data_IF_620955669060
#
_entry.id   IF_620955669060
#
_cell.length_a   1.000
_cell.length_b   1.000
_cell.length_c   1.000
_cell.angle_alpha   90.00
_cell.angle_beta   90.00
_cell.angle_gamma   90.00
#
_symmetry.space_group_name_H-M   'P 1'
#
loop_
_entity.id
_entity.type
_entity.pdbx_description
1 polymer ?
#
# COMPACT_ATOMS: atom_id res chain seq x y z
N UNK A 1 -9.35 -4.48 -45.61
CA UNK A 1 -9.29 -3.31 -43.51
C UNK A 1 -9.73 -4.99 -42.95
N UNK A 2 -8.69 -4.94 -42.21
CA UNK A 2 -8.69 -6.43 -41.38
C UNK A 2 -9.27 -5.09 -40.21
N UNK A 3 -10.54 -5.49 -39.84
CA UNK A 3 -10.85 -4.98 -38.58
C UNK A 3 -10.39 -5.81 -37.22
N UNK A 4 -9.75 -5.04 -36.70
CA UNK A 4 -8.98 -5.69 -34.87
C UNK A 4 -9.81 -5.38 -34.08
N UNK A 5 -10.65 -6.27 -33.03
CA UNK A 5 -11.47 -6.15 -31.44
C UNK A 5 -10.34 -6.82 -30.64
N UNK A 6 -10.59 -6.19 -29.55
CA UNK A 6 -9.78 -7.07 -28.59
C UNK A 6 -10.88 -6.49 -27.30
N UNK A 7 -11.08 -7.64 -26.29
CA UNK A 7 -11.33 -7.50 -25.23
C UNK A 7 -11.16 -8.82 -24.42
N UNK A 8 -10.34 -9.14 -23.62
CA UNK A 8 -10.45 -10.39 -22.71
C UNK A 8 -9.08 -10.56 -22.31
N UNK A 9 -8.74 -10.02 -20.84
CA UNK A 9 -8.17 -10.37 -19.74
C UNK A 9 -8.08 -11.49 -18.99
N UNK A 10 -7.05 -12.46 -18.27
CA UNK A 10 -7.49 -13.27 -17.45
C UNK A 10 -6.53 -13.04 -16.51
N UNK A 11 -6.60 -12.77 -14.84
CA UNK A 11 -5.73 -12.99 -13.81
C UNK A 11 -5.77 -14.27 -13.41
N UNK A 12 -4.89 -15.46 -13.90
CA UNK A 12 -4.40 -16.34 -13.07
C UNK A 12 -3.31 -17.11 -13.46
N UNK A 13 -2.37 -18.28 -12.55
CA UNK A 13 -1.09 -18.55 -12.78
C UNK A 13 -0.66 -19.49 -14.01
N UNK A 14 0.31 -19.41 -14.12
CA UNK A 14 1.40 -19.49 -14.89
C UNK A 14 1.04 -20.93 -15.93
N UNK A 15 1.23 -20.82 -17.22
CA UNK A 15 2.31 -21.56 -17.92
C UNK A 15 2.95 -21.01 -19.55
N UNK A 16 3.99 -21.49 -19.70
CA UNK A 16 4.62 -21.70 -20.81
C UNK A 16 4.87 -20.45 -21.89
N UNK A 17 5.82 -19.97 -21.83
CA UNK A 17 6.41 -18.73 -22.79
C UNK A 17 6.52 -18.74 -23.93
N UNK A 18 6.07 -17.89 -24.62
CA UNK A 18 6.14 -17.27 -26.39
C UNK A 18 6.53 -16.09 -25.97
N UNK A 19 8.07 -15.89 -26.55
CA UNK A 19 8.77 -15.01 -26.71
C UNK A 19 8.03 -13.84 -28.04
N UNK A 20 7.54 -13.32 -27.96
CA UNK A 20 7.73 -11.76 -29.10
C UNK A 20 8.18 -10.41 -27.88
N UNK A 21 9.30 -10.47 -28.21
CA UNK A 21 9.79 -8.55 -28.07
C UNK A 21 9.08 -7.82 -28.43
N UNK A 22 8.76 -7.37 -27.45
CA UNK A 22 7.35 -6.36 -26.66
C UNK A 22 7.95 -6.16 -25.01
N UNK A 23 9.35 -5.34 -25.02
CA UNK A 23 9.62 -4.20 -23.88
C UNK A 23 8.06 -3.05 -23.95
N UNK A 24 7.58 -2.91 -22.64
CA UNK A 24 6.85 -1.55 -22.13
C UNK A 24 7.88 -0.67 -22.42
N UNK A 25 8.00 0.44 -23.40
CA UNK A 25 8.78 1.44 -23.15
C UNK A 25 8.64 2.42 -22.51
N UNK A 26 7.92 2.14 -21.46
CA UNK A 26 7.99 3.27 -20.28
C UNK A 26 7.66 2.02 -19.25
N UNK A 27 8.21 2.42 -18.09
CA UNK A 27 7.57 1.91 -16.76
C UNK A 27 6.30 3.11 -16.65
N UNK A 28 5.22 2.44 -16.17
CA UNK A 28 3.54 3.44 -16.19
C UNK A 28 4.33 4.44 -14.86
N UNK A 29 4.11 5.47 -15.06
CA UNK A 29 4.48 6.93 -14.24
C UNK A 29 3.34 5.95 -12.97
N UNK A 30 3.71 5.44 -11.99
CA UNK A 30 3.39 5.22 -10.91
C UNK A 30 1.94 6.60 -10.47
N UNK A 31 1.04 6.55 -10.84
CA UNK A 31 -0.64 6.78 -10.68
C UNK A 31 -0.48 7.13 -9.10
N UNK A 32 0.13 8.25 -8.29
CA UNK A 32 0.16 8.13 -7.04
C UNK A 32 -1.02 8.87 -6.75
N UNK A 33 -2.39 7.99 -6.36
CA UNK A 33 -3.72 8.88 -6.35
C UNK A 33 -3.55 9.00 -4.61
N UNK A 34 -3.92 10.67 -4.58
CA UNK A 34 -3.78 11.35 -3.43
C UNK A 34 -4.79 11.79 -2.84
N UNK A 35 -5.32 11.91 -1.77
CA UNK A 35 -6.07 12.93 -1.40
C UNK A 35 -7.09 12.37 -1.03
N UNK A 36 -6.73 11.13 -0.18
CA UNK A 36 -7.65 9.39 0.53
C UNK A 36 -8.23 10.27 1.32
N UNK A 37 -9.60 10.07 1.78
CA UNK A 37 -10.55 10.37 2.67
C UNK A 37 -9.65 9.37 3.83
N UNK A 38 -9.61 9.70 5.21
CA UNK A 38 -9.16 8.69 5.78
C UNK A 38 -10.10 8.34 6.53
N UNK A 39 -10.27 7.05 6.66
CA UNK A 39 -11.52 5.90 7.73
C UNK A 39 -11.64 5.81 9.20
N UNK A 40 -10.65 6.58 10.06
CA UNK A 40 -10.40 6.75 11.30
C UNK A 40 -11.23 8.57 11.11
N UNK A 41 -12.08 8.85 11.71
CA UNK A 41 -12.98 10.51 11.77
C UNK A 41 -12.01 11.07 12.56
N UNK A 42 -11.26 10.57 13.69
CA UNK A 42 -10.06 12.03 14.72
C UNK A 42 -8.86 11.79 13.68
N UNK A 43 -8.76 11.54 12.20
CA UNK A 43 -7.68 12.20 11.36
C UNK A 43 -8.26 12.69 10.52
N UNK A 44 -7.81 14.23 10.11
CA UNK A 44 -8.25 14.85 9.29
C UNK A 44 -7.48 14.35 8.11
N UNK A 45 -6.09 14.51 8.27
CA UNK A 45 -5.01 13.81 6.86
C UNK A 45 -5.92 13.27 5.77
N UNK A 46 -5.51 13.73 4.63
CA UNK A 46 -5.94 13.22 3.27
C UNK A 46 -4.13 11.81 3.22
N UNK A 47 -4.96 10.70 2.51
CA UNK A 47 -3.82 9.68 2.58
C UNK A 47 -3.47 10.03 1.42
N UNK A 48 -2.16 9.50 0.69
CA UNK A 48 -1.32 9.19 0.08
C UNK A 48 -1.05 8.04 -0.38
N UNK A 49 -1.67 7.36 -1.60
CA UNK A 49 -1.49 5.66 -2.09
C UNK A 49 -0.43 5.97 -2.12
N UNK A 50 0.56 4.76 -1.38
CA UNK A 50 1.80 4.31 -1.69
C UNK A 50 1.82 2.74 -1.54
N UNK A 51 3.02 2.30 -1.87
CA UNK A 51 3.58 0.89 -1.43
C UNK A 51 4.51 0.81 -0.47
N UNK A 52 5.18 -0.26 0.41
CA UNK A 52 5.84 -0.56 0.77
C UNK A 52 7.02 -0.18 0.57
N UNK A 53 7.47 -0.44 -0.73
CA UNK A 53 8.51 -0.18 -1.31
C UNK A 53 9.02 1.40 -1.16
N UNK A 54 7.85 2.12 -1.32
CA UNK A 54 8.02 3.71 -1.38
C UNK A 54 8.58 4.28 0.22
N UNK A 55 7.86 3.20 1.16
CA UNK A 55 8.02 3.97 2.35
C UNK A 55 9.70 3.09 3.10
N UNK A 56 10.24 2.07 2.49
CA UNK A 56 11.36 1.48 2.51
C UNK A 56 12.56 1.61 1.65
N UNK A 57 12.19 2.47 0.36
CA UNK A 57 13.02 3.07 -0.56
C UNK A 57 13.63 1.83 -1.32
N UNK A 58 15.27 2.07 -1.37
CA UNK A 58 15.40 1.57 -2.78
C UNK A 58 16.17 0.01 -2.22
N UNK A 59 16.61 -0.08 -0.40
CA UNK A 59 16.93 -1.14 0.09
C UNK A 59 16.12 -2.03 0.21
N UNK A 60 14.70 -1.65 -0.38
CA UNK A 60 13.20 -2.92 -0.55
C UNK A 60 14.40 -4.18 -1.11
N UNK A 61 14.72 -5.52 -0.46
CA UNK A 61 13.08 -5.99 0.66
C UNK A 61 13.84 -5.57 2.34
N UNK A 62 15.03 -5.07 2.34
CA UNK A 62 15.53 -4.71 3.68
C UNK A 62 15.09 -3.31 4.54
N UNK A 63 15.52 -2.78 5.33
CA UNK A 63 15.30 -1.87 5.89
C UNK A 63 16.14 -1.00 5.86
N UNK A 64 15.75 0.50 5.66
CA UNK A 64 16.93 1.66 5.76
C UNK A 64 16.26 2.79 5.70
N UNK A 65 16.93 4.01 6.50
CA UNK A 65 16.42 4.66 6.38
C UNK A 65 17.20 6.23 5.07
N UNK A 66 18.22 5.53 4.29
CA UNK A 66 18.52 5.97 3.63
C UNK A 66 18.26 5.49 2.16
N UNK A 67 17.85 6.92 1.60
CA UNK A 67 17.12 6.75 0.28
C UNK A 67 15.70 6.71 0.17
N UNK A 68 14.86 6.22 1.31
CA UNK A 68 13.55 6.10 1.48
C UNK A 68 12.64 7.79 0.85
N UNK A 69 11.77 7.87 0.44
CA UNK A 69 10.58 9.06 -0.24
C UNK A 69 10.70 9.58 1.42
N UNK A 70 10.35 9.12 2.35
CA UNK A 70 10.01 9.55 3.63
C UNK A 70 11.28 10.02 4.21
N UNK A 71 12.37 9.85 3.95
CA UNK A 71 13.97 10.40 4.98
C UNK A 71 13.29 11.71 5.22
N UNK A 72 13.61 12.04 6.48
CA UNK A 72 13.56 13.68 6.46
C UNK A 72 15.11 13.73 6.90
N UNK A 73 15.92 13.51 7.15
CA UNK A 73 17.41 13.83 7.73
C UNK A 73 18.32 12.71 7.55
N UNK A 74 19.67 12.48 7.92
CA UNK A 74 20.74 11.23 8.24
C UNK A 74 20.14 10.65 8.67
N UNK A 75 19.74 10.50 9.67
CA UNK A 75 19.03 9.59 10.88
C UNK A 75 17.49 9.43 11.52
N UNK A 76 16.48 10.33 10.60
CA UNK A 76 14.89 10.26 10.77
C UNK A 76 14.18 10.19 9.04
N UNK A 77 12.98 9.84 9.26
CA UNK A 77 12.16 9.84 8.45
C UNK A 77 10.74 9.94 9.01
N UNK A 78 9.41 10.08 8.04
CA UNK A 78 8.38 10.19 9.13
C UNK A 78 7.95 11.95 9.77
N UNK A 79 6.46 11.50 10.34
CA UNK A 79 6.59 12.70 11.38
C UNK A 79 7.60 12.46 12.26
N UNK A 80 7.08 13.58 12.72
CA UNK A 80 8.57 14.08 13.53
C UNK A 80 8.42 13.51 15.17
N UNK A 81 7.53 13.19 15.62
CA UNK A 81 7.19 12.23 16.78
C UNK A 81 6.03 11.11 16.84
N UNK A 82 6.27 9.93 17.16
CA UNK A 82 5.89 9.14 17.29
C UNK A 82 4.18 8.91 17.92
N UNK A 83 4.16 9.42 19.12
CA UNK A 83 3.16 9.57 20.17
C UNK A 83 2.23 10.54 19.64
N UNK A 84 2.17 11.84 18.76
CA UNK A 84 1.15 12.37 18.72
C UNK A 84 -0.32 12.52 18.28
N UNK A 85 -1.22 12.73 19.26
CA UNK A 85 -2.15 12.76 19.15
C UNK A 85 -2.84 13.64 17.77
N UNK A 86 -1.98 14.47 17.22
CA UNK A 86 -1.82 14.72 16.32
C UNK A 86 -1.12 15.43 15.23
N UNK A 87 -0.44 14.01 14.78
CA UNK A 87 1.17 13.66 13.75
C UNK A 87 0.59 15.07 12.35
N UNK A 88 1.47 15.84 12.12
CA UNK A 88 1.36 17.10 11.64
C UNK A 88 0.80 16.16 9.23
N UNK A 89 -0.19 16.34 9.01
CA UNK A 89 -0.39 15.78 7.90
C UNK A 89 0.71 15.43 6.72
N UNK A 90 1.64 16.79 6.95
CA UNK A 90 3.00 16.51 5.39
C UNK A 90 4.02 16.75 6.33
N UNK A 91 4.86 16.16 5.39
CA UNK A 91 6.41 16.39 5.99
C UNK A 91 6.86 17.22 5.06
N UNK A 92 8.33 17.09 5.30
CA UNK A 92 9.21 17.85 4.14
C UNK A 92 9.85 16.80 4.25
N UNK A 93 10.43 15.63 2.68
CA UNK A 93 12.13 15.08 3.08
C UNK A 93 13.51 15.75 2.40
N UNK A 94 14.05 15.24 2.19
CA UNK A 94 15.26 15.05 2.67
C UNK A 94 15.85 15.76 1.26
N UNK A 95 15.10 16.01 0.32
CA UNK A 95 15.44 16.23 -1.04
C UNK A 95 14.43 17.71 -1.26
N UNK A 96 13.76 18.06 -0.35
CA UNK A 96 12.93 19.49 -0.36
C UNK A 96 11.13 19.29 -0.55
N UNK A 97 11.28 17.77 -0.93
CA UNK A 97 9.79 17.46 -1.83
C UNK A 97 8.26 17.41 -0.41
N UNK A 98 7.24 18.53 -0.48
CA UNK A 98 6.67 18.12 0.56
C UNK A 98 5.62 16.75 0.24
N UNK A 99 5.37 16.21 1.37
CA UNK A 99 4.80 14.58 1.27
C UNK A 99 3.72 14.64 1.68
N UNK A 100 2.32 14.07 1.53
CA UNK A 100 1.41 13.46 2.98
C UNK A 100 2.30 12.21 4.16
N UNK A 101 2.52 12.68 5.41
CA UNK A 101 2.81 12.24 6.39
C UNK A 101 1.83 10.70 6.49
N UNK A 102 0.78 10.53 5.85
CA UNK A 102 -0.68 10.44 6.22
C UNK A 102 -0.48 9.41 4.92
N UNK A 103 -0.40 7.93 5.42
CA UNK A 103 -0.39 7.29 3.78
C UNK A 103 -1.69 6.02 4.03
N UNK A 104 -1.78 5.69 2.79
CA UNK A 104 -2.48 4.27 2.60
C UNK A 104 -1.66 2.89 1.53
N UNK A 105 -1.74 2.03 2.43
CA UNK A 105 -0.96 1.26 1.97
C UNK A 105 -1.98 -0.43 1.63
N UNK A 106 -2.54 -0.57 0.02
CA UNK A 106 -3.36 -1.68 0.12
C UNK A 106 -2.80 -3.21 -0.60
N UNK A 107 -3.57 -4.34 -0.22
CA UNK A 107 -2.83 -5.29 -0.94
C UNK A 107 -1.64 -6.37 0.10
N UNK A 108 -2.07 -5.87 1.11
CA UNK A 108 -0.46 -6.38 2.22
C UNK A 108 -0.91 -7.56 2.56
N UNK A 109 -0.14 -8.43 3.99
CA UNK A 109 -0.53 -9.61 4.34
C UNK A 109 -0.25 -8.90 5.79
N UNK A 110 -0.55 -9.11 6.93
CA UNK A 110 -0.38 -9.37 8.39
C UNK A 110 0.11 -10.59 8.89
N UNK A 111 1.72 -10.18 8.50
CA UNK A 111 2.62 -11.47 9.61
C UNK A 111 3.11 -10.64 10.48
N UNK A 112 2.94 -11.41 11.62
CA UNK A 112 2.75 -11.28 13.27
C UNK A 112 2.63 -10.47 13.47
N UNK A 113 1.30 -10.29 14.25
CA UNK A 113 0.78 -9.79 15.09
C UNK A 113 0.03 -10.39 16.97
N UNK A 114 0.86 -8.78 17.52
CA UNK A 114 0.65 -9.34 19.29
C UNK A 114 -0.04 -8.25 19.55
N UNK A 115 -1.83 -8.78 19.83
CA UNK A 115 -2.35 -8.37 21.26
C UNK A 115 -1.88 -7.96 22.37
N UNK A 116 -0.60 -8.70 22.81
CA UNK A 116 0.10 -8.63 23.75
C UNK A 116 1.76 -7.82 23.56
N UNK A 117 1.84 -6.91 24.41
CA UNK A 117 1.69 -5.48 25.05
C UNK A 117 3.09 -4.69 25.64
N UNK A 118 3.35 -4.61 23.91
CA UNK A 118 5.15 -3.66 24.24
C UNK A 118 4.51 -2.11 25.29
N UNK A 119 5.32 -1.56 25.64
CA UNK A 119 5.24 -0.11 25.94
C UNK A 119 4.04 0.46 26.98
N UNK A 120 3.19 -0.60 28.03
CA UNK A 120 2.62 -0.25 28.55
C UNK A 120 2.36 0.49 29.63
N UNK A 121 1.62 1.87 29.53
CA UNK A 121 1.42 2.75 30.73
C UNK A 121 -0.22 3.22 30.97
N UNK A 122 0.30 3.83 32.25
CA UNK A 122 -1.61 4.30 32.61
C UNK A 122 -1.30 5.69 32.39
N UNK A 123 -0.75 6.60 31.67
CA UNK A 123 -0.23 7.92 31.66
C UNK A 123 -0.10 8.12 30.21
N UNK A 124 -0.36 9.33 28.89
CA UNK A 124 0.13 9.95 28.64
C UNK A 124 1.32 10.07 28.53
N UNK A 125 1.89 9.93 26.89
CA UNK A 125 3.07 10.53 27.01
C UNK A 125 3.78 11.93 27.19
N UNK A 126 4.53 12.68 27.61
CA UNK A 126 5.07 13.84 28.08
C UNK A 126 4.25 14.91 27.07
N UNK A 127 4.65 14.27 25.53
CA UNK A 127 4.18 14.98 24.38
C UNK A 127 2.98 15.31 24.33
N UNK A 128 1.85 14.42 25.17
CA UNK A 128 0.27 14.92 25.09
C UNK A 128 0.27 15.03 26.70
N UNK A 129 0.90 15.93 27.05
CA UNK A 129 0.27 16.38 28.25
C UNK A 129 0.75 15.52 29.88
N UNK A 130 0.57 14.34 29.59
CA UNK A 130 1.45 13.12 30.45
C UNK A 130 0.36 13.25 31.87
N UNK A 131 -1.33 13.27 31.59
CA UNK A 131 -2.24 12.85 32.40
C UNK A 131 -2.28 11.45 32.19
N UNK A 132 -3.10 10.83 33.80
CA UNK A 132 -3.70 9.59 33.65
C UNK A 132 -4.83 9.89 32.45
N UNK A 133 -4.50 7.96 31.79
CA UNK A 133 -5.84 7.67 30.90
C UNK A 133 -7.20 7.37 31.51
N UNK A 134 -7.91 7.80 30.12
CA UNK A 134 -9.27 7.83 31.54
C UNK A 134 -9.59 6.46 32.57
N UNK A 135 -10.91 6.78 33.67
CA UNK A 135 -10.48 5.65 34.37
C UNK A 135 -9.50 5.24 34.96
N UNK A 136 -8.50 5.65 34.78
CA UNK A 136 -7.20 4.95 35.60
C UNK A 136 -6.86 3.47 34.85
N UNK A 137 -7.28 3.37 33.83
CA UNK A 137 -6.63 2.27 32.52
C UNK A 137 -5.41 2.54 32.12
N UNK A 138 -4.86 1.21 32.20
CA UNK A 138 -3.26 1.16 31.21
C UNK A 138 -3.94 0.53 29.78
N UNK A 139 -3.17 1.23 29.04
CA UNK A 139 -3.25 0.85 27.94
C UNK A 139 -1.59 0.45 27.39
N UNK A 140 -1.71 -0.74 26.12
CA UNK A 140 -0.44 -0.75 25.62
C UNK A 140 -0.46 -1.07 24.56
N UNK A 141 0.94 -0.81 23.48
CA UNK A 141 0.62 -0.68 22.29
C UNK A 141 0.93 -2.08 21.91
N UNK A 142 0.01 -2.02 20.77
CA UNK A 142 -0.23 -3.39 19.81
C UNK A 142 0.45 -3.56 18.90
N UNK A 143 1.45 -4.06 18.37
CA UNK A 143 2.40 -4.34 17.02
C UNK A 143 2.17 -5.24 15.90
N UNK A 144 2.28 -4.95 14.66
CA UNK A 144 2.56 -6.29 13.81
C UNK A 144 3.41 -5.55 13.08
N UNK A 145 3.77 -6.69 12.08
CA UNK A 145 4.36 -6.36 10.61
C UNK A 145 3.37 -6.87 8.85
N UNK A 146 3.53 -5.51 8.58
CA UNK A 146 2.71 -5.48 7.25
C UNK A 146 3.91 -6.58 6.13
N UNK A 147 3.77 -7.20 5.15
CA UNK A 147 4.12 -7.44 4.11
C UNK A 147 4.12 -7.50 2.64
N UNK A 148 4.36 -7.08 1.82
CA UNK A 148 4.07 -7.23 0.22
C UNK A 148 3.96 -8.92 -0.25
N UNK A 149 2.48 -9.37 -0.99
CA UNK A 149 1.54 -10.45 -0.94
C UNK A 149 2.96 -10.93 -1.99
N UNK A 150 3.24 -12.35 -1.55
CA UNK A 150 4.18 -12.88 -1.96
C UNK A 150 5.65 -12.65 -1.79
N UNK A 151 5.50 -12.13 -0.98
CA UNK A 151 6.99 -11.57 -0.10
C UNK A 151 7.50 -12.01 1.38
N UNK A 152 9.07 -12.83 1.92
CA UNK A 152 9.07 -12.88 2.70
C UNK A 152 9.67 -12.07 3.87
N UNK A 153 10.35 -11.25 3.42
CA UNK A 153 11.29 -9.69 3.96
C UNK A 153 10.84 -8.64 3.24
N UNK A 154 10.93 -7.81 4.82
CA UNK A 154 10.87 -6.39 3.31
C UNK A 154 9.59 -6.00 4.18
N UNK A 155 9.37 -5.61 5.66
CA UNK A 155 8.60 -5.42 6.43
C UNK A 155 8.22 -3.62 6.86
N UNK A 156 7.25 -3.39 6.62
CA UNK A 156 6.93 -2.45 7.60
C UNK A 156 6.16 -2.76 8.85
N UNK A 157 6.81 -1.91 10.51
CA UNK A 157 5.48 -1.95 11.48
C UNK A 157 4.54 -1.63 11.43
N UNK A 158 3.40 -2.01 12.10
CA UNK A 158 2.51 -1.09 12.46
C UNK A 158 2.05 -0.89 13.43
N UNK A 159 1.86 -0.14 14.20
CA UNK A 159 1.40 0.50 15.81
C UNK A 159 0.21 1.22 16.27
N UNK A 160 -1.02 0.20 16.66
CA UNK A 160 -1.66 1.05 17.53
C UNK A 160 -1.50 1.55 18.73
N UNK A 161 -1.20 2.65 18.97
CA UNK A 161 0.05 3.38 19.99
C UNK A 161 -1.01 3.70 20.91
N UNK A 162 -0.19 3.47 22.35
CA UNK A 162 -1.28 3.48 23.40
C UNK A 162 -1.45 4.66 23.89
N UNK A 163 -1.57 6.05 23.03
CA UNK A 163 -2.09 7.27 23.48
C UNK A 163 -2.94 7.59 22.67
N UNK A 164 -3.04 7.03 21.80
CA UNK A 164 -3.90 6.51 20.71
C UNK A 164 -5.39 5.73 20.90
N UNK A 165 -4.56 5.09 21.82
CA UNK A 165 -5.91 4.16 22.96
C UNK A 165 -6.77 4.47 23.63
N UNK A 166 -5.65 5.18 24.83
CA UNK A 166 -6.24 5.80 25.72
C UNK A 166 -6.98 7.18 25.28
N UNK A 167 -6.45 7.87 24.63
CA UNK A 167 -7.64 9.09 24.07
C UNK A 167 -8.68 8.64 23.52
N UNK A 168 -9.30 7.34 22.93
CA UNK A 168 -10.45 6.67 22.16
C UNK A 168 -10.20 6.81 20.87
N UNK A 169 -9.39 6.98 20.41
CA UNK A 169 -9.00 7.03 18.79
C UNK A 169 -8.62 5.85 18.05
N UNK A 170 -8.69 4.77 18.83
CA UNK A 170 -8.41 3.56 18.05
C UNK A 170 -10.00 2.42 19.44
N UNK A 171 -10.29 1.74 18.99
CA UNK A 171 -11.35 0.79 19.84
C UNK A 171 -12.44 0.60 19.43
N UNK A 172 -13.40 0.41 19.95
CA UNK A 172 -15.15 -0.03 20.02
C UNK A 172 -15.81 0.96 19.00
N UNK A 173 -15.36 2.69 19.58
CA UNK A 173 -15.85 3.67 18.74
C UNK A 173 -15.36 4.14 16.88
N UNK A 174 -14.01 3.43 16.82
CA UNK A 174 -13.31 3.14 15.77
C UNK A 174 -13.43 2.49 14.81
N UNK A 175 -14.40 2.04 14.19
CA UNK A 175 -14.43 0.31 13.41
C UNK A 175 -13.13 0.21 12.51
N UNK A 176 -12.76 1.14 11.63
CA UNK A 176 -11.55 1.06 10.92
C UNK A 176 -10.36 0.84 11.92
N UNK A 177 -10.43 1.22 13.29
CA UNK A 177 -9.64 0.67 14.28
C UNK A 177 -9.88 -0.49 15.08
N UNK A 178 -10.08 -1.37 14.85
CA UNK A 178 -10.09 -2.65 15.90
C UNK A 178 -8.90 -3.34 16.20
N UNK A 179 -8.15 -2.74 17.35
CA UNK A 179 -7.12 -4.15 17.06
C UNK A 179 -7.01 -5.44 17.64
N UNK A 180 -8.72 -5.92 18.09
CA UNK A 180 -8.75 -7.10 18.69
C UNK A 180 -9.18 -8.06 17.40
N UNK A 181 -9.65 -7.39 16.72
CA UNK A 181 -9.87 -8.32 15.19
C UNK A 181 -8.75 -8.19 14.27
N UNK A 182 -8.17 -7.37 14.35
CA UNK A 182 -7.32 -7.46 13.27
C UNK A 182 -6.26 -8.56 13.46
N UNK A 183 -5.99 -9.10 14.77
CA UNK A 183 -5.11 -10.44 15.20
C UNK A 183 -5.65 -11.52 14.27
N UNK A 184 -6.83 -11.51 13.89
CA UNK A 184 -7.71 -12.72 13.39
C UNK A 184 -7.17 -12.82 11.83
N UNK A 185 -6.54 -12.01 10.87
CA UNK A 185 -6.41 -11.56 9.87
C UNK A 185 -4.94 -11.96 9.74
N UNK A 186 -4.06 -12.52 10.48
CA UNK A 186 -2.50 -12.45 10.26
C UNK A 186 -2.47 -13.94 9.51
N UNK A 187 -1.86 -13.73 8.09
CA UNK A 187 -1.44 -14.96 7.25
C UNK A 187 -0.58 -14.42 6.16
N UNK A 188 0.52 -15.20 6.08
CA UNK A 188 1.41 -15.43 5.34
C UNK A 188 1.44 -15.19 3.98
N UNK A 189 0.43 -14.42 2.96
CA UNK A 189 -0.29 -14.06 1.63
C UNK A 189 -1.41 -14.47 1.03
N UNK A 190 -2.40 -15.40 2.34
CA UNK A 190 -3.86 -15.42 1.51
C UNK A 190 -4.97 -14.96 1.71
N UNK A 191 -4.61 -13.84 2.82
CA UNK A 191 -5.52 -12.86 2.90
C UNK A 191 -4.73 -11.34 2.56
N UNK A 192 -5.57 -10.37 1.82
CA UNK A 192 -4.82 -9.22 1.67
C UNK A 192 -5.82 -8.33 2.28
N UNK A 193 -5.38 -7.04 3.12
CA UNK A 193 -5.42 -6.23 3.48
C UNK A 193 -5.17 -4.77 3.36
N UNK A 194 -5.74 -3.70 3.53
CA UNK A 194 -5.46 -2.13 3.05
C UNK A 194 -5.48 -1.50 5.04
N UNK A 195 -4.02 -0.98 4.88
CA UNK A 195 -3.77 -0.04 5.97
C UNK A 195 -4.30 1.47 5.80
N UNK A 196 -4.43 2.40 6.63
CA UNK A 196 -3.92 3.67 6.65
C UNK A 196 -2.93 3.83 7.81
N UNK A 197 -2.33 4.78 7.89
CA UNK A 197 -1.20 5.30 9.07
C UNK A 197 0.11 6.11 9.10
N UNK A 198 0.03 6.83 9.66
CA UNK A 198 1.52 7.95 9.79
C UNK A 198 2.36 7.18 9.43
N UNK A 199 3.17 7.58 8.72
CA UNK A 199 4.72 7.17 8.09
C UNK A 199 5.87 7.66 9.16
N UNK A 200 6.23 6.50 9.90
CA UNK A 200 7.05 7.00 11.47
C UNK A 200 8.42 6.17 10.94
N UNK A 201 9.93 6.62 11.34
CA UNK A 201 10.93 6.05 11.60
C UNK A 201 11.37 5.70 12.70
N UNK A 202 11.29 4.74 13.68
CA UNK A 202 11.44 4.43 14.83
C UNK A 202 13.42 4.16 14.71
N UNK A 203 14.04 5.27 15.04
CA UNK A 203 15.80 4.73 14.83
C UNK A 203 16.39 4.13 16.15
N UNK A 204 17.08 3.14 15.74
CA UNK A 204 17.45 2.66 14.64
C UNK A 204 16.89 1.27 14.28
N UNK A 205 15.77 1.18 14.52
CA UNK A 205 14.91 -0.28 14.47
C UNK A 205 14.40 -0.30 12.78
N UNK A 206 13.25 0.25 12.96
CA UNK A 206 12.80 0.21 11.35
C UNK A 206 11.64 1.51 11.04
N UNK A 207 10.89 1.13 9.64
CA UNK A 207 9.83 2.09 9.31
C UNK A 207 8.49 1.24 10.09
N UNK A 208 7.48 2.05 10.35
CA UNK A 208 6.02 2.23 11.16
C UNK A 208 5.39 2.68 10.20
N UNK A 209 4.19 2.26 10.35
CA UNK A 209 2.63 2.80 10.08
C UNK A 209 2.28 3.15 12.17
N UNK A 210 2.81 4.51 12.53
CA UNK A 210 3.30 4.80 13.63
C UNK A 210 2.17 5.61 14.12
N UNK A 211 0.99 6.31 14.40
CA UNK A 211 0.22 5.44 15.11
C UNK A 211 -0.06 4.88 13.39
N UNK A 212 -0.78 3.39 13.54
CA UNK A 212 -1.93 2.63 12.39
C UNK A 212 -2.74 3.32 12.93
N UNK A 213 -3.94 3.79 11.82
CA UNK A 213 -5.29 4.54 12.47
C UNK A 213 -5.99 3.98 11.81
N UNK A 214 -6.49 3.11 11.06
CA UNK A 214 -7.44 1.84 10.42
C UNK A 214 -6.64 0.91 9.17
N UNK A 215 -7.38 -0.29 9.01
CA UNK A 215 -7.59 -1.29 7.95
C UNK A 215 -8.67 -1.55 7.93
N UNK A 216 -8.55 -2.51 6.76
CA UNK A 216 -9.58 -3.25 6.38
C UNK A 216 -9.59 -4.58 5.56
N UNK A 217 -10.10 -5.12 4.98
CA UNK A 217 -10.13 -6.20 4.14
C UNK A 217 -9.71 -5.78 2.68
N UNK A 218 -9.05 -5.68 1.86
CA UNK A 218 -9.10 -5.63 0.56
C UNK A 218 -9.91 -5.76 -0.09
N UNK A 219 -10.52 -5.29 -1.04
CA UNK A 219 -11.92 -5.04 -2.04
C UNK A 219 -11.48 -6.60 -2.79
N UNK A 220 -12.24 -7.29 -3.16
CA UNK A 220 -11.60 -8.69 -3.89
C UNK A 220 -11.23 -7.95 -5.60
N UNK A 221 -9.83 -8.32 -6.67
CA UNK A 221 -9.75 -7.34 -7.69
C UNK A 221 -10.69 -7.91 -8.79
N UNK A 222 -10.89 -6.97 -9.12
CA UNK A 222 -11.77 -6.96 -10.14
C UNK A 222 -10.77 -6.96 -11.43
N UNK A 223 -11.69 -7.25 -12.94
CA UNK A 223 -10.75 -7.33 -13.98
C UNK A 223 -10.00 -6.05 -14.51
N UNK A 224 -9.25 -6.03 -15.17
CA UNK A 224 -8.66 -5.03 -15.26
C UNK A 224 -9.29 -4.53 -16.47
N UNK A 225 -8.82 -3.01 -16.54
CA UNK A 225 -9.42 -2.47 -17.66
C UNK A 225 -8.61 -2.20 -18.75
N UNK A 226 -9.19 -2.23 -20.42
CA UNK A 226 -8.83 -2.47 -21.35
C UNK A 226 -7.39 -1.87 -21.61
N UNK A 227 -6.52 -2.41 -22.35
CA UNK A 227 -5.61 -1.52 -22.84
C UNK A 227 -5.82 -0.27 -23.68
N UNK A 228 -4.84 0.72 -22.95
CA UNK A 228 -5.62 1.99 -23.92
C UNK A 228 -4.45 1.95 -25.03
N UNK A 229 -5.08 3.27 -26.15
CA UNK A 229 -4.25 3.63 -26.84
C UNK A 229 -3.98 2.51 -27.82
N UNK A 230 -4.60 1.45 -27.98
CA UNK A 230 -4.32 -0.09 -29.00
C UNK A 230 -4.07 0.71 -30.54
N UNK A 231 -2.76 0.79 -31.40
CA UNK A 231 -2.87 1.25 -32.22
C UNK A 231 -1.96 -0.21 -33.72
N UNK A 232 -2.49 -0.51 -34.36
CA UNK A 232 -1.90 -1.66 -35.77
C UNK A 232 -1.19 -0.99 -36.41
N UNK A 233 -0.16 -1.42 -36.98
CA UNK A 233 0.64 -0.26 -38.61
C UNK A 233 1.47 -1.95 -39.08
N UNK A 234 0.80 -2.07 -40.90
CA UNK A 234 0.72 -3.22 -40.82
C UNK A 234 2.28 -2.84 -41.73
N UNK A 235 2.79 -4.76 -41.72
CA UNK A 235 4.20 -4.83 -42.20
C UNK A 235 4.08 -5.41 -43.47
N UNK A 236 5.13 -5.61 -44.07
CA UNK A 236 5.48 -6.93 -45.28
C UNK A 236 5.40 -8.15 -44.67
N UNK A 237 3.87 -9.05 -44.63
CA UNK A 237 3.72 -10.17 -43.93
C UNK A 237 4.03 -10.36 -42.13
N UNK A 238 3.71 -9.24 -41.74
CA UNK A 238 3.96 -8.39 -40.06
C UNK A 238 2.87 -7.25 -40.02
N UNK A 239 2.59 -7.24 -38.48
CA UNK A 239 1.84 -6.30 -37.64
C UNK A 239 2.37 -6.19 -36.77
N UNK A 240 2.71 -4.85 -37.04
CA UNK A 240 3.33 -4.34 -35.07
C UNK A 240 2.03 -3.70 -34.61
N UNK A 241 1.62 -3.86 -33.24
CA UNK A 241 1.03 -3.91 -32.27
C UNK A 241 1.70 -2.69 -31.29
N UNK A 242 0.91 -1.24 -30.95
CA UNK A 242 1.48 -0.44 -29.66
C UNK A 242 0.11 -0.55 -29.31
N UNK A 243 0.82 -0.47 -27.89
CA UNK A 243 -0.63 0.08 -26.75
C UNK A 243 0.32 0.77 -25.36
N UNK A 244 -0.53 1.10 -24.66
CA UNK A 244 -0.13 1.66 -23.05
C UNK A 244 -1.24 0.14 -22.60
N UNK A 245 -0.89 0.76 -21.07
CA UNK A 245 -1.41 0.13 -20.18
C UNK A 245 -2.57 0.58 -19.79
N UNK A 246 -3.23 -0.60 -19.00
CA UNK A 246 -4.85 -0.33 -18.68
C UNK A 246 -4.88 1.13 -17.52
N UNK A 247 -5.89 1.62 -17.88
CA UNK A 247 -5.81 2.61 -16.88
C UNK A 247 -6.27 2.63 -14.84
N UNK A 248 -6.89 1.16 -15.07
CA UNK A 248 -6.75 -0.01 -13.87
C UNK A 248 -6.21 -1.05 -14.03
N UNK A 249 -5.18 -1.31 -13.49
CA UNK A 249 -5.41 -3.30 -13.45
C UNK A 249 -6.06 -3.86 -12.47
N UNK A 250 -7.45 -3.39 -11.74
CA UNK A 250 -8.25 -4.42 -11.09
C UNK A 250 -8.09 -4.25 -9.56
N UNK A 251 -6.80 -3.87 -9.06
CA UNK A 251 -5.94 -4.06 -7.79
C UNK A 251 -5.70 -5.04 -7.68
N UNK A 252 -4.85 -5.87 -9.37
CA UNK A 252 -4.16 -6.64 -8.97
C UNK A 252 -3.12 -6.58 -10.30
N UNK A 253 -1.57 -6.79 -10.10
CA UNK A 253 -0.35 -6.53 -10.89
C UNK A 253 -0.69 -6.81 -12.48
N UNK A 254 -1.12 -6.99 -13.39
CA UNK A 254 -1.13 -7.44 -15.03
C UNK A 254 0.18 -8.22 -15.64
N UNK A 255 -0.08 -9.43 -15.15
CA UNK A 255 0.96 -10.28 -15.63
C UNK A 255 1.23 -10.95 -17.31
N UNK A 256 0.17 -10.63 -17.99
CA UNK A 256 0.09 -10.86 -19.36
C UNK A 256 -0.94 -9.99 -20.47
N UNK A 257 -0.75 -10.02 -21.63
CA UNK A 257 -1.36 -9.90 -22.42
C UNK A 257 -2.10 -10.55 -23.41
N UNK A 258 -3.14 -10.88 -23.81
CA UNK A 258 -3.59 -11.65 -25.05
C UNK A 258 -4.31 -10.80 -26.12
N UNK A 259 -3.20 -11.55 -27.63
CA UNK A 259 -3.75 -10.75 -28.70
C UNK A 259 -4.80 -11.67 -29.51
N UNK A 260 -5.80 -11.21 -30.17
CA UNK A 260 -6.47 -11.88 -30.80
C UNK A 260 -6.81 -10.95 -32.49
N UNK A 261 -7.18 -12.30 -33.53
CA UNK A 261 -7.13 -11.79 -34.53
C UNK A 261 -8.22 -12.42 -35.21
N UNK A 262 -8.93 -11.74 -35.85
CA UNK A 262 -9.99 -12.04 -36.44
C UNK A 262 -10.47 -11.72 -38.10
N UNK A 263 -10.87 -11.96 -38.86
CA UNK A 263 -11.30 -10.91 -39.75
C UNK A 263 -13.08 -10.11 -39.91
N UNK A 264 -13.67 -9.98 -39.20
CA UNK A 264 -14.46 -9.49 -38.49
C UNK A 264 -14.57 -9.67 -37.06
N UNK A 265 -15.57 -8.23 -36.37
CA UNK A 265 -15.64 -8.25 -34.85
C UNK A 265 -16.41 -9.77 -34.36
N UNK A 266 -15.56 -9.91 -33.40
CA UNK A 266 -16.19 -11.04 -32.82
C UNK A 266 -16.28 -12.01 -33.38
N UNK A 267 -15.05 -12.57 -34.05
CA UNK A 267 -15.29 -13.67 -34.91
C UNK A 267 -13.44 -14.14 -34.54
N UNK A 268 -12.60 -13.23 -33.79
CA UNK A 268 -11.31 -13.36 -33.08
C UNK A 268 -10.82 -15.08 -32.62
N UNK A 269 -9.90 -14.98 -33.01
CA UNK A 269 -9.10 -16.34 -32.23
C UNK A 269 -7.69 -15.94 -31.77
N UNK A 270 -7.80 -16.49 -30.83
CA UNK A 270 -6.54 -15.83 -29.72
C UNK A 270 -5.15 -16.70 -30.81
N UNK A 271 -4.12 -15.47 -30.53
CA UNK A 271 -3.07 -15.54 -31.55
C UNK A 271 -2.08 -16.71 -30.41
N UNK A 272 -1.68 -17.67 -30.65
CA UNK A 272 -0.73 -18.41 -30.14
C UNK A 272 0.73 -18.51 -30.70
#
# INVERSE_FOLDING_TARGET
MLGLAIAGLIAGPLASAIQSGLSPTSSPARVTESGLTSWNPHVSCSADLVTIRDVLGPAYPTQTVNGSRYQTNSTAGGIPQERALSPPCTITNKTGTVLSSFVQINGVSLYGYGIKTTDCSGWYSKQNGGGRYPNNQTFCTNAGQIITIGTTRGYLRIEIDRDWLGKGYCGVGVPYCNNATLGQYQSNGSISLDFQGFVFWEGPYHWELHPLTGWRLSAPPTPPSAPQNLAATGGNAQVTLTWQAPASDGGSPITNYKIYRGLAPTTETLLT
#
